data_IF_689304635158
#
_entry.id   IF_689304635158
#
_cell.length_a   1.000
_cell.length_b   1.000
_cell.length_c   1.000
_cell.angle_alpha   90.00
_cell.angle_beta   90.00
_cell.angle_gamma   90.00
#
_symmetry.space_group_name_H-M   'P 1'
#
loop_
_entity.id
_entity.type
_entity.pdbx_description
1 polymer ?
#
# COMPACT_ATOMS: atom_id res chain seq x y z
N UNK A 1 -2.99 -4.45 -3.81
CA UNK A 1 -3.03 -6.14 -3.42
C UNK A 1 -2.91 -6.61 -5.01
N UNK A 2 -3.50 -5.66 -6.30
CA UNK A 2 -2.89 -6.37 -7.33
C UNK A 2 -1.70 -6.57 -7.27
N UNK A 3 -0.79 -5.38 -6.83
CA UNK A 3 0.99 -5.63 -7.28
C UNK A 3 1.57 -6.82 -7.02
N UNK A 4 1.27 -7.04 -5.62
CA UNK A 4 1.88 -8.22 -5.31
C UNK A 4 1.44 -9.47 -5.70
N UNK A 5 0.03 -10.08 -6.51
CA UNK A 5 -0.33 -10.73 -7.14
C UNK A 5 0.40 -10.70 -8.23
N UNK A 6 0.56 -9.65 -9.00
CA UNK A 6 0.87 -9.45 -10.30
C UNK A 6 2.70 -9.81 -10.38
N UNK A 7 3.70 -9.52 -8.97
CA UNK A 7 5.06 -9.77 -8.55
C UNK A 7 5.31 -11.01 -8.51
N UNK A 8 3.92 -12.14 -7.88
CA UNK A 8 4.56 -13.69 -7.66
C UNK A 8 4.34 -14.20 -8.88
N UNK A 9 3.24 -13.58 -9.63
CA UNK A 9 3.18 -14.73 -11.36
C UNK A 9 3.99 -14.12 -11.91
N UNK A 10 5.08 -12.94 -11.92
CA UNK A 10 6.53 -12.47 -12.40
C UNK A 10 7.31 -13.54 -12.08
N UNK A 11 7.67 -13.56 -10.92
CA UNK A 11 8.61 -14.57 -9.94
C UNK A 11 8.25 -16.28 -10.10
N UNK A 12 7.02 -16.55 -10.74
CA UNK A 12 6.97 -17.82 -10.69
C UNK A 12 7.05 -18.27 -12.50
N UNK A 13 7.10 -16.90 -13.57
CA UNK A 13 7.58 -17.07 -14.43
C UNK A 13 9.22 -16.71 -14.96
N UNK A 14 9.86 -16.55 -13.45
CA UNK A 14 11.46 -16.06 -13.81
C UNK A 14 11.49 -14.76 -14.38
N UNK A 15 10.82 -14.14 -14.16
CA UNK A 15 10.91 -12.94 -14.74
C UNK A 15 11.54 -11.71 -13.47
N UNK A 16 11.46 -11.83 -12.47
CA UNK A 16 11.79 -11.54 -11.23
C UNK A 16 12.74 -11.95 -10.02
N UNK A 17 13.64 -11.89 -9.72
CA UNK A 17 13.65 -12.73 -8.44
C UNK A 17 13.37 -12.48 -7.13
N UNK A 18 14.16 -13.39 -6.11
CA UNK A 18 13.39 -13.40 -4.47
C UNK A 18 13.47 -12.20 -4.10
N UNK A 19 14.67 -11.34 -4.69
CA UNK A 19 14.93 -9.82 -3.65
C UNK A 19 13.42 -8.85 -4.25
N UNK A 20 14.18 -8.86 -5.50
CA UNK A 20 12.70 -8.04 -6.29
C UNK A 20 10.83 -8.19 -5.42
N UNK A 21 10.98 -9.17 -5.52
CA UNK A 21 9.69 -9.91 -4.87
C UNK A 21 9.38 -9.45 -3.58
N UNK A 22 10.50 -9.72 -2.88
CA UNK A 22 10.52 -9.23 -1.37
C UNK A 22 10.76 -7.69 -1.01
N UNK A 23 10.85 -7.31 -1.93
CA UNK A 23 10.70 -5.90 -1.87
C UNK A 23 9.34 -5.03 -2.27
N UNK A 24 8.75 -5.33 -2.94
CA UNK A 24 7.45 -5.76 -3.37
C UNK A 24 6.49 -5.98 -1.99
N UNK A 25 6.65 -6.96 -1.62
CA UNK A 25 6.07 -7.46 -0.35
C UNK A 25 6.67 -6.87 1.08
N UNK A 26 7.38 -6.11 0.93
CA UNK A 26 8.00 -5.40 2.09
C UNK A 26 7.23 -3.27 1.37
N UNK A 27 6.87 -3.03 0.57
CA UNK A 27 6.34 -2.22 0.06
C UNK A 27 4.80 -2.39 0.22
N UNK A 28 4.15 -3.53 -0.05
CA UNK A 28 2.94 -3.45 0.51
C UNK A 28 2.82 -3.66 1.92
N UNK A 29 3.63 -3.96 2.58
CA UNK A 29 3.84 -3.85 4.03
C UNK A 29 3.53 -2.38 4.68
N UNK A 30 4.49 -1.94 4.05
CA UNK A 30 4.69 -0.33 4.43
C UNK A 30 3.26 0.15 3.72
N UNK A 31 2.55 0.42 2.65
CA UNK A 31 1.27 0.70 2.24
C UNK A 31 0.20 0.51 3.68
N UNK A 32 0.38 -0.70 3.72
CA UNK A 32 -0.67 -0.94 4.67
C UNK A 32 -0.48 -0.58 6.42
N UNK A 33 0.76 -0.25 6.94
CA UNK A 33 1.11 0.40 7.65
C UNK A 33 0.57 2.58 7.62
N UNK A 34 0.50 2.83 6.39
CA UNK A 34 0.42 4.31 5.92
C UNK A 34 -0.95 4.08 6.07
N UNK A 35 -1.93 3.27 5.91
CA UNK A 35 -3.28 3.09 6.12
C UNK A 35 -3.81 3.61 7.17
N UNK A 36 -3.08 2.25 8.09
CA UNK A 36 -3.15 2.13 9.50
C UNK A 36 -3.06 3.28 10.62
N UNK A 37 -2.06 3.80 10.33
CA UNK A 37 -1.66 5.79 10.57
C UNK A 37 -2.83 6.17 10.59
N UNK A 38 -2.92 5.94 9.38
CA UNK A 38 -4.62 7.22 9.14
C UNK A 38 -5.84 6.86 10.25
N UNK A 39 -6.29 5.39 10.00
CA UNK A 39 -7.00 5.18 11.02
C UNK A 39 -6.47 5.40 12.41
N UNK A 40 -5.54 5.22 13.21
CA UNK A 40 -5.16 5.12 14.17
C UNK A 40 -5.14 6.85 15.02
N UNK A 41 -4.75 7.41 13.94
CA UNK A 41 -4.54 8.71 14.41
C UNK A 41 -6.26 9.53 14.62
N UNK A 42 -7.19 9.21 13.98
CA UNK A 42 -8.57 9.39 14.42
C UNK A 42 -9.37 9.27 15.40
N UNK A 43 -8.67 7.96 15.99
CA UNK A 43 -8.68 7.84 17.91
C UNK A 43 -9.99 6.81 17.51
N UNK A 44 -10.80 7.92 18.44
CA UNK A 44 -12.50 7.51 19.00
C UNK A 44 -13.45 7.91 17.75
N UNK A 45 -12.66 8.10 16.31
CA UNK A 45 -13.65 8.96 15.51
C UNK A 45 -14.01 7.49 14.20
N UNK A 46 -14.24 6.69 14.41
CA UNK A 46 -14.05 5.18 13.37
C UNK A 46 -15.20 5.44 12.55
N UNK A 47 -16.27 5.67 13.04
CA UNK A 47 -17.06 6.06 12.36
C UNK A 47 -16.85 7.40 11.22
N UNK A 48 -16.03 8.77 11.29
CA UNK A 48 -16.06 9.56 10.59
C UNK A 48 -14.71 8.75 9.28
N UNK A 49 -13.93 8.12 10.14
CA UNK A 49 -13.01 7.21 9.13
C UNK A 49 -13.26 6.89 8.06
N UNK A 50 -14.70 5.63 8.42
CA UNK A 50 -15.09 4.82 7.67
C UNK A 50 -15.88 5.60 6.26
N UNK A 51 -16.69 6.49 7.04
CA UNK A 51 -16.86 8.02 5.85
C UNK A 51 -16.62 8.27 4.97
N UNK A 52 -15.57 8.90 5.46
CA UNK A 52 -13.79 9.45 4.35
C UNK A 52 -13.41 8.42 3.61
N UNK A 53 -12.77 6.96 4.07
CA UNK A 53 -12.59 6.17 3.34
C UNK A 53 -13.77 5.67 2.04
N UNK A 54 -14.79 5.49 2.39
CA UNK A 54 -15.96 5.21 1.36
C UNK A 54 -15.90 6.48 0.51
N UNK A 55 -15.96 7.76 1.09
CA UNK A 55 -16.39 8.77 -0.01
C UNK A 55 -15.37 9.04 -0.52
N UNK A 56 -14.23 9.19 -0.37
CA UNK A 56 -12.74 8.86 -0.99
C UNK A 56 -12.43 8.53 -2.51
N UNK A 57 -13.02 7.09 -2.08
CA UNK A 57 -13.45 5.63 -3.05
C UNK A 57 -14.20 6.26 -4.14
N UNK A 58 -15.41 6.86 -3.65
CA UNK A 58 -16.35 7.21 -4.83
C UNK A 58 -16.09 8.46 -5.39
N UNK A 59 -15.28 8.91 -4.68
CA UNK A 59 -14.98 10.38 -5.52
C UNK A 59 -13.17 9.94 -6.15
N UNK A 60 -12.58 8.57 -6.18
CA UNK A 60 -11.33 8.44 -6.54
C UNK A 60 -10.42 9.62 -6.11
N UNK A 61 -10.60 9.81 -5.00
CA UNK A 61 -9.23 11.03 -4.55
C UNK A 61 -8.80 10.49 -3.46
N UNK A 62 -9.07 8.76 -3.34
CA UNK A 62 -8.03 8.11 -2.40
C UNK A 62 -6.94 8.34 -2.04
N UNK A 63 -5.84 8.62 -1.37
CA UNK A 63 -4.51 8.53 -1.58
C UNK A 63 -3.77 7.23 -1.87
N UNK A 64 -3.07 7.87 -2.66
CA UNK A 64 -2.25 6.23 -2.99
C UNK A 64 -1.35 5.94 -1.84
N UNK A 65 -1.62 4.78 -1.26
CA UNK A 65 -1.27 4.24 -0.23
C UNK A 65 0.07 3.40 -0.15
N UNK A 66 -0.33 2.94 -2.30
CA UNK A 66 0.88 1.85 -2.66
C UNK A 66 2.31 2.88 -2.43
N UNK A 67 1.97 4.22 -3.29
CA UNK A 67 3.28 5.35 -3.59
C UNK A 67 4.00 5.40 -2.17
N UNK A 68 2.60 6.01 -1.07
CA UNK A 68 2.85 6.03 -0.13
C UNK A 68 3.88 5.51 1.25
N UNK A 69 3.65 4.08 0.60
CA UNK A 69 4.28 2.54 1.10
C UNK A 69 5.66 3.02 0.30
N UNK A 70 6.23 3.27 -0.46
CA UNK A 70 7.58 3.53 -1.47
C UNK A 70 8.46 3.28 -0.22
N UNK A 71 9.46 2.82 -0.56
CA UNK A 71 10.78 2.67 -0.35
C UNK A 71 11.63 4.17 -0.70
N UNK A 72 11.50 5.27 0.19
CA UNK A 72 12.69 6.25 0.02
C UNK A 72 13.47 5.99 -0.73
N UNK A 73 13.83 6.40 -2.47
CA UNK A 73 15.11 5.84 -2.61
C UNK A 73 16.27 6.91 -1.71
N UNK A 74 16.83 6.38 -1.06
CA UNK A 74 18.50 7.09 -0.76
C UNK A 74 19.44 6.89 -2.10
N UNK A 75 18.76 8.23 -2.77
CA UNK A 75 19.71 8.91 -3.87
C UNK A 75 21.27 8.48 -2.98
N UNK A 76 22.19 7.51 -3.64
CA UNK A 76 23.82 7.18 -3.22
C UNK A 76 24.74 8.11 -3.95
#
# INVERSE_FOLDING_TARGET
MQHVREGFAEYDAGRIDAFELDDLVHQYKRATIELWKFCVVSGSQLDLVARTLEHWRVDKEEPDWWDRGAPRRRDR
#
